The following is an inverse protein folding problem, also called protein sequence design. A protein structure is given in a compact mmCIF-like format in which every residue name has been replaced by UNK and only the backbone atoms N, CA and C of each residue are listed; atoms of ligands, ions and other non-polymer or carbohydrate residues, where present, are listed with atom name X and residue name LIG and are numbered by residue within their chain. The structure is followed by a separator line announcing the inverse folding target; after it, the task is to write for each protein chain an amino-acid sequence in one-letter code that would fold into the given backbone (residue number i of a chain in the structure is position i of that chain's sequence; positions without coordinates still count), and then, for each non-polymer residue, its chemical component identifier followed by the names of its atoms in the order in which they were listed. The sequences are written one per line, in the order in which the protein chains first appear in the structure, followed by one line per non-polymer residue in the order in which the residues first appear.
data_IF_672863132641
#
_entry.id   IF_672863132641
#
_cell.length_a   1.000
_cell.length_b   1.000
_cell.length_c   1.000
_cell.angle_alpha   90.00
_cell.angle_beta   90.00
_cell.angle_gamma   90.00
#
_symmetry.space_group_name_H-M   'P 1'
#
loop_
_entity.id
_entity.type
_entity.pdbx_description
1 polymer ?
#
# COMPACT_ATOMS: atom_id res chain seq x y z
N UNK A 1 17.70 60.47 16.25
CA UNK A 1 17.67 60.01 15.95
C UNK A 1 17.47 59.04 16.08
N UNK A 2 17.40 58.41 16.15
CA UNK A 2 17.01 57.95 15.54
C UNK A 2 16.48 56.64 15.45
N UNK A 3 16.34 56.58 14.82
CA UNK A 3 15.90 55.48 14.55
C UNK A 3 15.74 54.70 14.30
N UNK A 4 16.16 54.14 14.00
CA UNK A 4 15.91 53.42 13.99
C UNK A 4 16.06 52.27 13.90
N UNK A 5 15.51 52.17 13.82
CA UNK A 5 15.51 51.21 14.21
C UNK A 5 15.01 50.16 13.82
N UNK A 6 14.50 50.18 13.41
CA UNK A 6 13.85 49.49 12.99
C UNK A 6 14.58 48.78 12.26
N UNK A 7 14.38 48.38 11.88
CA UNK A 7 13.95 47.35 11.41
C UNK A 7 14.28 46.78 11.36
N UNK A 8 14.44 46.35 11.39
CA UNK A 8 14.44 45.60 11.79
C UNK A 8 14.18 44.49 11.17
N UNK A 9 13.32 44.16 11.38
CA UNK A 9 12.93 43.23 11.65
C UNK A 9 12.50 42.60 10.69
N UNK A 10 12.50 42.51 10.87
CA UNK A 10 11.26 41.78 10.04
C UNK A 10 11.80 40.64 9.72
N UNK A 11 11.81 40.60 9.25
CA UNK A 11 11.90 39.64 8.71
C UNK A 11 11.92 38.90 8.80
N UNK A 12 11.89 38.00 9.06
CA UNK A 12 11.80 36.99 9.33
C UNK A 12 11.22 36.43 8.73
N UNK A 13 10.73 36.05 9.18
CA UNK A 13 9.18 35.61 8.87
C UNK A 13 10.02 34.65 8.07
N UNK A 14 9.41 34.87 7.95
CA UNK A 14 9.07 34.00 6.81
C UNK A 14 9.44 33.18 6.75
N UNK A 15 9.87 32.45 6.94
CA UNK A 15 10.12 31.93 6.24
C UNK A 15 9.76 30.36 6.97
N UNK A 16 8.86 30.21 6.71
CA UNK A 16 8.64 29.37 7.34
C UNK A 16 7.80 28.96 6.39
N UNK A 17 8.36 28.18 6.20
CA UNK A 17 7.18 28.43 5.70
C UNK A 17 7.60 27.44 5.20
N UNK A 18 7.29 26.74 4.58
CA UNK A 18 7.19 26.23 4.14
C UNK A 18 7.10 25.04 3.79
N UNK A 19 7.18 24.85 3.74
CA UNK A 19 7.69 23.84 3.70
C UNK A 19 6.72 22.38 3.75
N UNK A 20 6.65 22.39 3.59
CA UNK A 20 5.27 21.40 3.94
C UNK A 20 5.64 20.85 2.94
N UNK A 21 5.33 19.95 3.09
CA UNK A 21 5.15 19.40 2.22
C UNK A 21 4.74 18.83 1.76
N UNK A 22 4.38 18.04 2.05
CA UNK A 22 3.94 17.41 1.47
C UNK A 22 4.05 16.37 0.80
N UNK A 23 3.73 16.02 0.41
CA UNK A 23 3.69 14.88 -0.21
C UNK A 23 3.65 13.70 0.08
N UNK A 24 2.62 13.73 0.87
CA UNK A 24 2.39 12.35 1.16
C UNK A 24 1.88 11.68 -0.08
N UNK A 25 1.33 12.30 -0.93
CA UNK A 25 0.46 11.52 -1.92
C UNK A 25 1.71 9.95 -2.84
N UNK A 26 2.70 10.63 -2.80
CA UNK A 26 3.20 9.55 -3.85
C UNK A 26 4.42 8.75 -2.36
N UNK A 27 3.47 8.22 -1.84
CA UNK A 27 4.47 7.34 -1.12
C UNK A 27 4.68 6.26 -1.72
N UNK A 28 5.97 5.64 -1.85
CA UNK A 28 5.88 4.12 -2.21
C UNK A 28 5.00 3.05 -2.14
N UNK A 29 5.01 1.83 -2.42
CA UNK A 29 4.36 0.81 -2.25
C UNK A 29 5.21 0.19 -1.46
N UNK A 30 4.65 0.28 0.31
CA UNK A 30 5.40 -0.75 0.90
C UNK A 30 6.10 -2.22 0.61
N UNK A 31 6.77 -2.60 1.30
CA UNK A 31 7.06 -3.98 1.18
C UNK A 31 6.81 -4.67 2.59
N UNK A 32 6.45 -5.81 2.51
CA UNK A 32 5.87 -6.95 2.82
C UNK A 32 5.99 -8.36 3.54
N UNK A 33 5.87 -8.76 3.85
CA UNK A 33 6.35 -10.12 4.56
C UNK A 33 7.83 -10.12 4.61
N UNK A 34 8.70 -11.13 4.17
CA UNK A 34 9.55 -11.12 4.82
C UNK A 34 10.50 -12.24 5.63
N UNK A 35 11.59 -11.95 5.62
CA UNK A 35 12.29 -12.18 6.96
C UNK A 35 12.22 -11.58 8.20
N UNK A 36 11.49 -10.47 8.28
CA UNK A 36 11.22 -9.23 9.09
C UNK A 36 9.96 -9.71 9.53
N UNK A 37 8.96 -10.30 8.64
CA UNK A 37 7.60 -10.31 8.28
C UNK A 37 7.13 -9.02 9.24
N UNK A 38 7.28 -7.70 7.96
CA UNK A 38 7.12 -6.64 7.99
C UNK A 38 5.51 -6.81 7.52
N UNK A 39 4.71 -5.68 8.17
CA UNK A 39 3.08 -5.71 8.34
C UNK A 39 2.55 -4.11 7.19
N UNK A 40 1.27 -4.75 7.07
CA UNK A 40 0.67 -3.49 5.93
C UNK A 40 0.01 -2.65 7.03
N UNK A 41 -0.22 -1.40 6.42
CA UNK A 41 -1.28 -0.46 6.86
C UNK A 41 -2.76 -1.42 6.91
N UNK A 42 -3.54 -0.81 7.79
CA UNK A 42 -4.48 -1.03 8.54
C UNK A 42 -5.63 -1.91 7.08
N UNK A 43 -6.04 -0.54 5.91
CA UNK A 43 -6.53 -0.81 4.94
C UNK A 43 -5.60 -1.53 3.64
N UNK A 44 -4.60 -2.06 4.22
CA UNK A 44 -3.79 -2.95 2.93
C UNK A 44 -3.52 -4.05 3.27
N UNK A 45 -3.39 -4.94 2.18
CA UNK A 45 -2.93 -5.96 2.74
C UNK A 45 -1.46 -6.63 1.90
N UNK A 46 -0.97 -7.54 2.39
CA UNK A 46 0.16 -8.15 1.52
C UNK A 46 0.39 -9.03 0.74
N UNK A 47 0.19 -8.83 -0.75
CA UNK A 47 0.19 -9.53 -1.67
C UNK A 47 1.67 -10.01 -2.42
N UNK A 48 1.68 -11.39 -2.49
CA UNK A 48 2.35 -11.97 -2.89
C UNK A 48 2.88 -12.44 -4.01
N UNK A 49 3.99 -11.33 -5.03
CA UNK A 49 3.54 -11.85 -6.78
C UNK A 49 3.92 -13.45 -7.03
N UNK A 50 3.53 -13.11 -8.06
CA UNK A 50 3.89 -14.46 -9.56
C UNK A 50 3.26 -15.81 -8.60
N UNK A 51 2.19 -15.91 -8.42
CA UNK A 51 1.38 -16.73 -7.73
C UNK A 51 1.97 -17.45 -6.69
N UNK A 52 2.20 -16.24 -5.94
CA UNK A 52 2.91 -17.70 -4.51
C UNK A 52 2.05 -17.10 -3.02
N UNK A 53 2.67 -17.45 -2.33
CA UNK A 53 2.04 -17.05 -0.87
C UNK A 53 2.58 -16.97 0.10
N UNK A 54 4.23 -16.62 -0.14
CA UNK A 54 5.09 -16.05 0.70
C UNK A 54 5.96 -17.01 1.10
N UNK A 55 6.17 -18.31 0.62
CA UNK A 55 7.25 -18.96 1.06
C UNK A 55 8.52 -18.61 1.02
N UNK A 56 9.31 -19.46 1.58
CA UNK A 56 10.58 -19.36 1.86
C UNK A 56 11.08 -17.52 1.80
N UNK A 57 10.58 -17.12 3.18
CA UNK A 57 10.95 -15.20 3.62
C UNK A 57 11.00 -14.72 2.11
N UNK A 58 9.76 -15.09 1.24
CA UNK A 58 9.47 -13.82 0.21
C UNK A 58 8.57 -12.75 0.84
N UNK A 59 8.72 -11.51 0.12
CA UNK A 59 8.42 -10.58 0.03
C UNK A 59 7.22 -10.19 -0.65
N UNK A 60 6.32 -9.55 -0.52
CA UNK A 60 5.08 -8.90 -1.28
C UNK A 60 5.28 -7.53 -0.69
N UNK A 61 4.06 -7.35 -1.64
CA UNK A 61 3.68 -5.19 -1.68
C UNK A 61 2.37 -5.14 -0.76
N UNK A 62 2.46 -4.10 -0.19
CA UNK A 62 1.31 -4.29 0.44
C UNK A 62 0.62 -3.32 -0.41
N UNK A 63 -0.51 -4.14 -0.92
CA UNK A 63 -1.63 -3.04 -1.59
C UNK A 63 -3.16 -2.72 -0.66
N UNK A 64 -3.87 -1.97 -1.45
CA UNK A 64 -4.99 -1.38 -1.16
C UNK A 64 -6.05 -2.95 -1.30
N UNK A 65 -6.63 -2.59 -0.06
CA UNK A 65 -8.11 -3.55 -0.40
C UNK A 65 -8.88 -3.21 -1.07
N UNK A 66 -9.71 -3.40 -2.36
CA UNK A 66 -10.53 -2.55 -2.58
C UNK A 66 -11.83 -2.77 -2.22
N UNK A 67 -12.71 -1.87 -2.26
CA UNK A 67 -13.91 -2.05 -1.59
C UNK A 67 -15.28 -2.15 -2.13
N UNK A 68 -15.23 -2.32 -3.83
CA UNK A 68 -15.78 -2.92 -4.68
C UNK A 68 -15.44 -3.52 -5.85
N UNK A 69 -15.98 -4.25 -6.28
CA UNK A 69 -15.60 -5.26 -7.27
C UNK A 69 -17.01 -5.53 -8.30
N UNK A 70 -16.27 -5.81 -10.00
CA UNK A 70 -17.05 -5.87 -10.58
C UNK A 70 -17.40 -7.53 -10.53
N UNK A 71 -18.41 -8.17 -11.54
CA UNK A 71 -18.89 -9.48 -11.11
C UNK A 71 -18.25 -10.08 -12.15
N UNK A 72 -17.22 -9.78 -13.23
CA UNK A 72 -17.02 -10.48 -14.27
C UNK A 72 -16.23 -11.86 -13.82
N UNK A 73 -16.38 -13.18 -14.17
CA UNK A 73 -16.59 -14.19 -13.83
C UNK A 73 -14.62 -14.56 -14.47
N UNK A 74 -13.72 -14.67 -14.23
CA UNK A 74 -12.30 -14.79 -14.44
C UNK A 74 -11.59 -15.41 -13.45
N UNK A 75 -11.80 -16.87 -12.41
CA UNK A 75 -11.74 -17.03 -11.60
C UNK A 75 -9.99 -17.40 -11.44
N UNK A 76 -9.66 -17.13 -9.92
CA UNK A 76 -8.39 -17.44 -9.09
C UNK A 76 -8.86 -17.91 -8.41
N UNK A 77 -7.62 -18.54 -7.96
CA UNK A 77 -7.61 -19.53 -6.69
C UNK A 77 -6.82 -18.55 -5.35
N UNK A 78 -7.25 -18.80 -4.49
CA UNK A 78 -6.50 -18.24 -3.24
C UNK A 78 -5.46 -18.65 -2.63
N UNK A 79 -4.55 -18.25 -1.67
CA UNK A 79 -3.85 -18.96 -1.03
C UNK A 79 -4.35 -19.54 0.34
N UNK A 80 -5.50 -19.02 0.52
CA UNK A 80 -6.44 -19.59 1.40
C UNK A 80 -7.10 -20.84 1.24
N UNK A 81 -6.74 -21.28 -0.05
CA UNK A 81 -7.39 -22.32 -0.61
C UNK A 81 -8.99 -22.54 -1.60
N UNK A 82 -9.50 -21.22 -1.33
CA UNK A 82 -10.43 -20.61 -1.94
C UNK A 82 -10.61 -20.25 -3.09
N UNK A 83 -11.31 -20.50 -4.26
CA UNK A 83 -11.81 -20.33 -5.32
C UNK A 83 -12.75 -18.67 -5.32
N UNK A 84 -12.18 -17.83 -6.08
CA UNK A 84 -12.33 -16.70 -6.07
C UNK A 84 -13.18 -15.87 -7.23
N UNK A 85 -14.37 -15.25 -7.52
CA UNK A 85 -14.85 -15.35 -8.75
C UNK A 85 -14.05 -14.54 -9.93
N UNK A 86 -13.36 -13.79 -9.23
CA UNK A 86 -12.08 -12.45 -10.28
C UNK A 86 -10.88 -12.06 -9.31
N UNK A 87 -10.12 -11.35 -9.95
CA UNK A 87 -8.78 -11.28 -8.70
C UNK A 87 -9.23 -10.25 -8.04
N UNK A 88 -10.07 -9.08 -8.43
CA UNK A 88 -10.58 -8.12 -7.11
C UNK A 88 -11.66 -8.89 -6.19
N UNK A 89 -12.38 -9.36 -5.95
CA UNK A 89 -12.72 -10.29 -4.72
C UNK A 89 -11.48 -11.19 -3.93
N UNK A 90 -10.84 -11.33 -4.64
CA UNK A 90 -9.45 -12.20 -4.28
C UNK A 90 -8.59 -11.21 -3.18
N UNK A 91 -8.82 -9.75 -3.78
CA UNK A 91 -7.77 -8.61 -2.93
C UNK A 91 -8.88 -8.15 -1.77
N UNK A 92 -10.32 -8.06 -1.94
CA UNK A 92 -11.41 -7.53 -1.48
C UNK A 92 -11.10 -8.92 -0.06
N UNK A 93 -10.65 -9.86 -0.10
CA UNK A 93 -10.40 -10.86 0.87
C UNK A 93 -8.90 -10.98 1.54
N UNK A 94 -8.06 -9.73 0.69
CA UNK A 94 -6.76 -9.61 2.10
C UNK A 94 -6.00 -11.06 1.05
N UNK A 95 -6.55 -12.22 0.26
CA UNK A 95 -5.55 -12.84 0.17
C UNK A 95 -4.49 -12.89 -1.37
N UNK A 96 -3.43 -13.18 -1.13
CA UNK A 96 -2.84 -13.65 -2.05
C UNK A 96 -3.01 -14.75 -3.06
N UNK A 97 -2.33 -14.22 -4.52
CA UNK A 97 -3.24 -15.72 -5.28
C UNK A 97 -2.01 -16.58 -5.49
N UNK A 98 -2.77 -18.22 -5.34
CA UNK A 98 -1.80 -19.05 -5.68
C UNK A 98 -1.73 -19.25 -7.15
N UNK A 99 -3.24 -18.99 -7.82
CA UNK A 99 -3.04 -19.97 -9.34
C UNK A 99 -4.26 -19.09 -9.88
N UNK A 100 -3.85 -18.85 -11.18
CA UNK A 100 -5.01 -18.76 -12.31
C UNK A 100 -6.01 -19.70 -12.18
N UNK A 101 -7.14 -19.45 -12.15
CA UNK A 101 -8.22 -20.50 -12.53
C UNK A 101 -8.81 -21.08 -11.22
N UNK A 102 -10.19 -21.39 -11.09
CA UNK A 102 -9.92 -22.68 -9.98
C UNK A 102 -9.31 -23.18 -9.36
N UNK A 103 -9.43 -23.34 -7.81
CA UNK A 103 -8.57 -23.79 -7.35
C UNK A 103 -8.74 -25.83 -7.68
N UNK A 104 -8.01 -26.40 -7.42
CA UNK A 104 -7.95 -27.87 -7.77
C UNK A 104 -8.93 -28.39 -6.69
N UNK A 105 -9.25 -29.44 -7.30
CA UNK A 105 -10.35 -29.96 -6.04
C UNK A 105 -9.93 -31.00 -5.89
#
# INVERSE_FOLDING_TARGET
MSGLPARLFLAAMLWFVGGVAASFADEPMRTCGGLQGLACPADQFCDFPNDSCGAADQTGDCMPVPQMCTFEYMPVCGCDGKTYGNDCSRRAAGVSRQAEGECPS
#
